data_IF_598947678234
#
_entry.id   IF_598947678234
#
_cell.length_a   1.000
_cell.length_b   1.000
_cell.length_c   1.000
_cell.angle_alpha   90.00
_cell.angle_beta   90.00
_cell.angle_gamma   90.00
#
_symmetry.space_group_name_H-M   'P 1'
#
loop_
_entity.id
_entity.type
_entity.pdbx_description
1 polymer ?
#
# COMPACT_ATOMS: atom_id res chain seq x y z
N UNK A 1 -8.08 -3.75 -9.98
CA UNK A 1 -7.47 -4.74 -10.21
C UNK A 1 -6.08 -4.17 -10.40
N UNK A 2 -5.80 -3.46 -11.03
CA UNK A 2 -3.88 -2.22 -11.36
C UNK A 2 -3.48 -1.71 -10.40
N UNK A 3 -4.69 -0.87 -9.49
CA UNK A 3 -3.87 -0.03 -8.29
C UNK A 3 -3.64 -1.30 -7.23
N UNK A 4 -4.24 -2.24 -7.36
CA UNK A 4 -3.87 -3.37 -6.22
C UNK A 4 -2.44 -4.23 -6.72
N UNK A 5 -1.97 -4.53 -8.04
CA UNK A 5 -1.61 -4.80 -7.99
C UNK A 5 0.08 -4.16 -8.10
N UNK A 6 -0.41 -2.94 -8.21
CA UNK A 6 1.29 -1.80 -8.03
C UNK A 6 1.10 -1.73 -6.86
N UNK A 7 0.42 -1.89 -5.58
CA UNK A 7 0.10 -2.06 -3.87
C UNK A 7 1.23 -3.15 -3.62
N UNK A 8 0.84 -4.39 -4.04
CA UNK A 8 1.27 -5.49 -3.28
C UNK A 8 2.45 -5.48 -3.26
N UNK A 9 3.56 -4.67 -4.01
CA UNK A 9 5.08 -4.98 -3.76
C UNK A 9 5.49 -4.67 -2.69
N UNK A 10 4.83 -3.54 -1.78
CA UNK A 10 5.45 -3.07 -0.87
C UNK A 10 5.30 -4.22 0.19
N UNK A 11 3.88 -4.68 0.52
CA UNK A 11 3.21 -5.27 1.24
C UNK A 11 4.42 -7.07 1.40
N UNK A 12 4.57 -7.67 0.09
CA UNK A 12 5.97 -8.47 -0.47
C UNK A 12 7.08 -8.24 0.70
N UNK A 13 7.78 -6.48 -0.18
CA UNK A 13 8.64 -6.13 0.37
C UNK A 13 9.17 -6.38 1.32
N UNK A 14 8.28 -5.68 2.61
CA UNK A 14 8.11 -5.63 3.87
C UNK A 14 8.07 -7.28 4.86
N UNK A 15 7.51 -8.22 3.81
CA UNK A 15 6.93 -9.72 4.43
C UNK A 15 8.41 -10.28 4.52
N UNK A 16 9.03 -10.12 3.25
CA UNK A 16 10.10 -11.00 2.79
C UNK A 16 11.38 -10.80 2.96
N UNK A 17 11.56 -8.80 2.68
CA UNK A 17 12.83 -8.79 2.76
C UNK A 17 12.96 -7.47 3.50
N UNK A 18 12.24 -7.43 4.85
CA UNK A 18 13.03 -6.09 5.95
C UNK A 18 14.05 -6.97 6.51
N UNK A 19 14.00 -8.45 6.99
CA UNK A 19 14.50 -8.86 7.99
C UNK A 19 16.45 -8.90 7.19
N UNK A 20 16.44 -9.08 5.45
CA UNK A 20 17.46 -9.94 5.07
C UNK A 20 17.79 -7.90 4.65
N UNK A 21 17.45 -6.64 4.26
CA UNK A 21 17.68 -5.49 4.62
C UNK A 21 18.53 -4.68 5.67
N UNK A 22 17.35 -5.38 6.64
CA UNK A 22 18.65 -4.88 8.28
C UNK A 22 19.73 -5.54 8.73
N UNK A 23 19.71 -6.59 8.60
CA UNK A 23 21.23 -7.44 8.61
C UNK A 23 21.80 -7.26 7.36
N UNK A 24 21.84 -6.86 6.16
CA UNK A 24 22.82 -7.02 4.89
C UNK A 24 23.39 -5.41 4.76
N UNK A 25 22.35 -4.59 5.14
CA UNK A 25 22.57 -3.35 4.66
C UNK A 25 22.81 -2.13 6.13
N UNK A 26 21.93 -2.75 7.07
CA UNK A 26 22.13 -1.90 8.31
C UNK A 26 22.77 -2.61 9.31
N UNK A 27 23.75 -3.66 9.18
CA UNK A 27 24.69 -4.47 9.98
C UNK A 27 23.91 -4.66 11.15
N UNK A 28 22.50 -5.00 11.36
CA UNK A 28 21.55 -5.16 12.86
C UNK A 28 21.87 -6.94 13.19
N UNK A 29 22.12 -7.24 14.00
CA UNK A 29 21.90 -8.47 14.38
C UNK A 29 20.65 -9.15 14.71
N UNK A 30 20.94 -10.35 14.58
CA UNK A 30 19.73 -11.48 14.57
C UNK A 30 18.84 -10.80 15.74
N UNK A 31 19.22 -10.84 17.30
CA UNK A 31 18.64 -10.09 18.17
C UNK A 31 17.99 -9.06 18.43
N UNK A 32 18.36 -7.84 17.44
CA UNK A 32 17.92 -6.56 17.13
C UNK A 32 16.74 -7.07 16.08
N UNK A 33 17.07 -7.57 15.57
CA UNK A 33 16.22 -7.77 14.31
C UNK A 33 14.85 -8.54 15.01
N UNK A 34 14.91 -9.19 15.76
CA UNK A 34 13.76 -10.13 15.99
C UNK A 34 13.15 -9.24 17.03
N UNK A 35 13.98 -7.98 17.83
CA UNK A 35 13.22 -7.24 18.72
C UNK A 35 12.20 -6.20 17.70
N UNK A 36 12.73 -5.76 16.63
CA UNK A 36 12.21 -4.26 15.81
C UNK A 36 11.62 -5.01 14.93
N UNK A 37 11.92 -6.18 14.10
CA UNK A 37 10.87 -6.46 12.94
C UNK A 37 9.69 -6.55 12.68
N UNK A 38 9.24 -6.67 13.87
CA UNK A 38 7.39 -6.85 14.02
C UNK A 38 6.97 -5.46 13.79
N UNK A 39 7.64 -4.68 14.52
CA UNK A 39 6.58 -3.13 14.51
C UNK A 39 6.21 -2.73 13.32
N UNK A 40 6.78 -2.98 12.46
CA UNK A 40 5.68 -2.40 10.77
C UNK A 40 5.08 -3.56 10.67
N UNK A 41 4.20 -4.64 11.37
CA UNK A 41 3.61 -5.40 11.02
C UNK A 41 2.32 -4.93 12.00
N UNK A 42 2.42 -4.85 12.98
CA UNK A 42 1.98 -4.09 14.08
C UNK A 42 1.39 -2.98 14.04
N UNK A 43 1.83 -2.02 13.24
CA UNK A 43 2.04 -0.67 12.42
C UNK A 43 0.71 -0.90 11.51
N UNK A 44 1.21 -2.02 10.45
CA UNK A 44 -0.20 -2.83 9.43
C UNK A 44 -1.34 -2.87 9.81
N UNK A 45 -1.27 -3.39 11.09
CA UNK A 45 -2.32 -3.98 11.79
C UNK A 45 -3.04 -2.79 12.00
N UNK A 46 -3.03 -1.81 13.22
CA UNK A 46 -3.07 -0.20 13.34
C UNK A 46 -3.92 0.53 11.86
N UNK A 47 -3.04 0.41 10.90
CA UNK A 47 -3.32 0.93 9.01
C UNK A 47 -4.81 0.41 9.30
N UNK A 48 -4.93 -0.62 8.96
CA UNK A 48 -5.78 -1.92 8.76
C UNK A 48 -7.11 -1.43 9.49
N UNK A 49 -7.12 -1.00 10.61
CA UNK A 49 -8.42 -0.78 11.72
C UNK A 49 -8.26 0.63 11.05
N UNK A 50 -7.89 1.62 11.25
CA UNK A 50 -7.81 3.09 11.04
C UNK A 50 -8.31 3.25 9.70
N UNK A 51 -8.23 2.12 9.02
CA UNK A 51 -8.59 2.29 7.22
C UNK A 51 -9.93 2.49 7.23
N UNK A 52 -10.60 1.15 8.29
CA UNK A 52 -11.92 1.35 8.13
C UNK A 52 -12.89 2.51 8.48
N UNK A 53 -12.28 3.66 9.43
CA UNK A 53 -13.03 4.56 10.16
C UNK A 53 -12.15 5.80 9.09
N UNK A 54 -11.13 5.67 8.36
CA UNK A 54 -10.74 6.75 7.09
C UNK A 54 -11.95 7.46 6.49
N UNK A 55 -12.86 6.48 5.87
CA UNK A 55 -13.20 7.12 4.99
C UNK A 55 -14.40 7.61 4.98
N UNK A 56 -15.18 7.14 6.22
CA UNK A 56 -16.37 7.75 7.04
C UNK A 56 -16.60 9.23 7.57
N UNK A 57 -14.71 8.96 8.23
CA UNK A 57 -14.48 10.22 8.62
C UNK A 57 -14.14 11.51 7.47
N UNK A 58 -13.28 11.21 6.64
CA UNK A 58 -13.56 12.20 5.36
C UNK A 58 -14.68 12.62 4.49
N UNK A 59 -15.45 11.34 4.86
CA UNK A 59 -17.10 11.90 4.26
C UNK A 59 -17.63 12.87 4.86
N UNK A 60 -17.63 12.94 6.10
CA UNK A 60 -18.58 13.61 7.46
C UNK A 60 -17.40 14.53 7.27
N UNK A 61 -16.52 15.02 7.43
CA UNK A 61 -15.67 16.23 7.45
C UNK A 61 -15.66 16.85 6.12
N UNK A 62 -15.43 16.68 4.73
CA UNK A 62 -15.62 16.83 3.83
C UNK A 62 -16.86 17.04 3.61
N UNK A 63 -17.75 16.96 3.73
CA UNK A 63 -18.99 16.28 3.12
C UNK A 63 -19.20 16.00 1.96
N UNK A 64 -18.27 14.62 1.73
CA UNK A 64 -18.28 14.20 0.23
C UNK A 64 -18.97 12.65 0.14
N UNK A 65 -19.40 12.16 -0.88
CA UNK A 65 -19.91 10.54 -0.91
C UNK A 65 -19.08 9.96 -0.38
N UNK A 66 -19.31 8.48 -0.01
CA UNK A 66 -18.58 7.73 0.16
C UNK A 66 -17.40 7.00 -0.80
N UNK A 67 -17.99 7.06 -1.77
CA UNK A 67 -16.83 6.36 -2.88
C UNK A 67 -15.43 7.67 -3.21
N UNK A 68 -15.84 8.68 -3.49
CA UNK A 68 -14.69 9.68 -2.95
C UNK A 68 -13.95 9.91 -1.67
N UNK A 69 -14.77 9.67 -0.96
CA UNK A 69 -14.05 9.27 0.39
C UNK A 69 -13.10 8.82 0.73
N UNK A 70 -13.31 7.06 -0.05
CA UNK A 70 -12.20 5.82 -0.32
C UNK A 70 -10.92 6.66 -1.05
N UNK A 71 -11.29 7.15 -2.61
CA UNK A 71 -10.59 7.50 -3.37
C UNK A 71 -9.29 8.45 -2.72
N UNK A 72 -10.27 9.55 -1.72
CA UNK A 72 -9.07 10.80 -0.99
C UNK A 72 -8.40 9.49 -0.10
N UNK A 73 -9.13 8.73 0.74
CA UNK A 73 -8.07 8.08 1.81
C UNK A 73 -7.12 7.26 0.87
N UNK A 74 -7.38 6.29 -0.09
CA UNK A 74 -6.62 5.61 -1.04
C UNK A 74 -5.04 7.14 -1.11
N UNK A 75 -5.61 8.38 -1.64
CA UNK A 75 -4.43 9.17 -2.14
C UNK A 75 -3.55 9.57 -0.89
N UNK A 76 -4.24 9.90 0.10
CA UNK A 76 -3.57 9.60 1.27
C UNK A 76 -2.58 9.14 1.94
N UNK A 77 -3.25 7.61 1.81
CA UNK A 77 -2.17 6.73 2.13
C UNK A 77 -0.66 6.13 1.36
N UNK A 78 -0.93 6.56 -0.18
CA UNK A 78 -0.62 6.71 -1.45
C UNK A 78 1.03 7.55 -0.87
N UNK A 79 0.39 8.76 -0.50
CA UNK A 79 1.56 10.02 0.06
C UNK A 79 2.12 9.60 1.09
N UNK A 80 1.39 8.92 2.24
CA UNK A 80 2.63 8.69 3.15
C UNK A 80 3.27 7.21 2.68
N UNK A 81 3.47 6.70 1.53
CA UNK A 81 4.14 5.65 1.32
C UNK A 81 5.33 6.12 0.78
N UNK A 82 5.43 7.53 0.73
CA UNK A 82 7.04 8.00 0.33
C UNK A 82 8.59 7.63 1.24
N UNK A 83 7.32 7.76 2.61
CA UNK A 83 8.41 7.34 3.77
C UNK A 83 9.31 5.97 3.25
N UNK A 84 8.70 4.90 3.57
CA UNK A 84 9.70 3.70 3.41
C UNK A 84 10.49 4.17 1.97
N UNK A 85 10.05 5.26 1.04
CA UNK A 85 10.76 5.30 -0.51
C UNK A 85 12.31 5.88 0.12
N UNK A 86 11.99 6.43 0.96
CA UNK A 86 13.39 7.77 1.77
C UNK A 86 14.23 6.45 2.76
N UNK A 87 14.21 5.05 2.89
CA UNK A 87 14.77 4.65 4.13
C UNK A 87 16.30 4.47 3.55
N UNK A 88 16.60 4.25 2.24
CA UNK A 88 18.01 4.87 1.58
C UNK A 88 18.85 6.06 1.93
N UNK A 89 18.33 7.11 2.66
CA UNK A 89 18.36 8.28 2.71
C UNK A 89 18.88 8.64 4.21
N UNK A 90 18.49 7.42 5.55
CA UNK A 90 18.90 7.65 7.02
C UNK A 90 19.76 6.56 7.02
N UNK A 91 21.17 6.92 7.90
CA UNK A 91 22.14 5.97 8.10
C UNK A 91 21.27 5.18 9.27
N UNK A 92 20.89 5.80 10.12
CA UNK A 92 20.47 4.69 11.25
C UNK A 92 19.46 3.86 11.32
N UNK A 93 19.28 2.60 11.39
CA UNK A 93 18.98 1.27 11.29
C UNK A 93 17.56 1.75 11.77
N UNK A 94 17.19 2.18 13.24
CA UNK A 94 15.86 2.75 13.36
C UNK A 94 15.31 3.80 13.14
N UNK A 95 15.65 4.71 12.32
CA UNK A 95 14.47 5.83 11.46
C UNK A 95 14.32 4.74 10.40
N UNK A 96 14.94 3.82 9.67
CA UNK A 96 14.76 3.16 8.57
C UNK A 96 13.45 2.06 9.36
N UNK A 97 13.50 1.52 10.65
CA UNK A 97 12.25 0.92 11.31
C UNK A 97 11.04 1.94 11.18
N UNK A 98 11.14 2.82 11.78
CA UNK A 98 10.20 3.82 11.60
C UNK A 98 9.78 4.37 10.57
N UNK A 99 10.11 4.64 9.20
CA UNK A 99 9.85 4.56 8.03
C UNK A 99 9.17 3.39 7.37
N UNK A 100 9.79 2.28 7.96
CA UNK A 100 9.06 1.04 7.94
C UNK A 100 7.46 0.58 8.54
N UNK A 101 7.39 1.14 9.16
CA UNK A 101 6.11 1.13 10.25
C UNK A 101 5.22 2.61 9.42
N UNK A 102 5.61 3.27 9.29
CA UNK A 102 4.57 4.49 8.50
C UNK A 102 4.16 3.67 6.96
N UNK A 103 5.35 3.19 6.31
CA UNK A 103 4.91 2.43 5.10
C UNK A 103 3.77 0.94 5.41
N UNK A 104 3.85 0.44 6.22
CA UNK A 104 2.97 -0.95 6.82
C UNK A 104 1.69 -0.39 6.95
N UNK A 105 1.82 1.20 7.72
CA UNK A 105 0.22 1.73 8.40
C UNK A 105 -0.41 1.70 7.39
N UNK A 106 0.58 2.69 6.07
CA UNK A 106 -0.06 3.31 4.64
C UNK A 106 -0.85 2.28 4.04
N UNK A 107 0.09 0.75 4.07
CA UNK A 107 0.11 0.28 2.81
C UNK A 107 -1.11 -0.94 3.03
N UNK A 108 -1.65 -1.04 4.79
CA UNK A 108 -3.09 -1.71 4.93
C UNK A 108 -4.31 -0.65 5.14
N UNK A 109 -4.11 0.38 5.29
CA UNK A 109 -5.23 1.58 5.12
C UNK A 109 -5.47 1.64 3.88
N UNK A 110 -4.40 1.56 2.68
CA UNK A 110 -4.95 1.66 1.41
C UNK A 110 -4.86 0.43 0.88
N UNK A 111 -4.80 -0.69 1.29
CA UNK A 111 -5.19 -1.69 0.99
C UNK A 111 -6.80 -2.45 1.27
N UNK A 112 -7.09 -1.82 2.67
CA UNK A 112 -8.28 -1.95 2.57
C UNK A 112 -9.25 -1.07 2.40
N UNK A 113 -9.26 0.47 1.74
CA UNK A 113 -9.71 1.22 1.80
C UNK A 113 -9.84 0.68 -0.17
N UNK A 114 -8.91 -0.01 -1.02
CA UNK A 114 -9.19 -0.91 -2.03
C UNK A 114 -10.46 -1.47 -2.19
N UNK A 115 -10.00 -2.71 -1.39
CA UNK A 115 -11.18 -3.75 -0.89
C UNK A 115 -12.36 -3.40 -1.03
N UNK A 116 -12.70 -2.23 -0.07
CA UNK A 116 -14.00 -2.07 0.20
C UNK A 116 -14.01 -1.20 -1.16
N UNK A 117 -13.78 -0.22 -1.37
CA UNK A 117 -14.03 0.42 -2.69
C UNK A 117 -14.47 -0.78 -4.05
N UNK A 118 -13.78 -1.94 -3.98
CA UNK A 118 -14.55 -2.84 -4.80
C UNK A 118 -15.84 -2.94 -4.27
N UNK A 119 -15.70 -3.58 -3.27
CA UNK A 119 -16.83 -4.12 -2.51
C UNK A 119 -18.24 -2.87 -2.78
N UNK A 120 -18.27 -1.86 -3.13
CA UNK A 120 -19.61 -0.66 -3.18
C UNK A 120 -19.62 -0.62 -4.72
N UNK A 121 -18.64 -0.91 -5.62
CA UNK A 121 -18.56 -0.78 -6.86
C UNK A 121 -19.16 -2.18 -7.74
N UNK A 122 -19.73 -3.18 -7.08
CA UNK A 122 -20.39 -4.70 -7.04
C UNK A 122 -21.49 -4.49 -6.95
N UNK A 123 -22.64 -5.15 -7.38
CA UNK A 123 -23.31 -6.36 -6.69
C UNK A 123 -22.90 -7.18 -5.72
N UNK A 124 -23.85 -7.21 -4.56
CA UNK A 124 -23.35 -8.33 -3.46
C UNK A 124 -22.81 -9.85 -3.88
N UNK A 125 -23.51 -10.16 -5.22
CA UNK A 125 -23.38 -11.56 -5.57
C UNK A 125 -22.45 -11.56 -6.41
N UNK A 126 -21.68 -10.79 -7.17
CA UNK A 126 -20.17 -10.37 -7.85
C UNK A 126 -19.07 -9.99 -6.80
N UNK A 127 -19.24 -9.00 -5.28
CA UNK A 127 -18.55 -8.90 -4.91
C UNK A 127 -17.55 -9.88 -4.37
N UNK A 128 -17.72 -11.39 -4.16
CA UNK A 128 -16.87 -12.30 -3.92
C UNK A 128 -16.02 -12.63 -5.12
N UNK A 129 -16.48 -12.24 -6.49
CA UNK A 129 -15.71 -12.98 -7.40
C UNK A 129 -14.51 -11.17 -7.96
N UNK A 130 -15.29 -10.18 -7.56
CA UNK A 130 -14.55 -9.63 -7.74
C UNK A 130 -13.07 -8.68 -7.05
N UNK A 131 -13.38 -9.10 -6.05
CA UNK A 131 -12.55 -8.99 -4.60
C UNK A 131 -11.65 -10.14 -5.36
N UNK A 132 -11.74 -11.72 -5.23
CA UNK A 132 -10.74 -12.67 -5.71
C UNK A 132 -10.16 -12.15 -7.14
N UNK A 133 -10.63 -11.50 -8.25
CA UNK A 133 -9.85 -11.32 -9.24
C UNK A 133 -8.55 -9.96 -8.82
N UNK A 134 -8.96 -8.97 -8.12
CA UNK A 134 -8.27 -7.62 -7.86
C UNK A 134 -7.25 -8.30 -6.99
N UNK A 135 -7.29 -9.32 -5.51
CA UNK A 135 -6.39 -9.71 -4.95
C UNK A 135 -5.63 -10.56 -5.29
N UNK A 136 -5.56 -11.35 -6.57
CA UNK A 136 -4.86 -12.18 -7.26
C UNK A 136 -4.03 -11.38 -8.38
N UNK A 137 -4.91 -10.06 -8.81
CA UNK A 137 -4.08 -9.05 -9.72
C UNK A 137 -2.46 -8.55 -8.81
N UNK A 138 -2.51 -8.16 -6.95
CA UNK A 138 -2.25 -7.75 -5.98
C UNK A 138 -0.87 -9.05 -6.34
N UNK A 139 -1.43 -10.29 -5.78
CA UNK A 139 -0.42 -11.19 -5.95
C UNK A 139 0.70 -11.52 -6.86
N UNK A 140 -0.04 -11.41 -7.76
CA UNK A 140 1.01 -11.58 -9.26
C UNK A 140 2.08 -9.93 -9.34
N UNK A 141 1.53 -8.80 -8.67
CA UNK A 141 2.08 -7.69 -8.66
C UNK A 141 3.59 -7.90 -7.78
N UNK A 142 3.10 -8.31 -6.63
CA UNK A 142 3.82 -8.37 -5.31
C UNK A 142 4.82 -9.86 -5.65
N UNK A 143 4.43 -11.20 -6.91
CA UNK A 143 5.52 -11.65 -7.13
C UNK A 143 6.45 -11.47 -8.05
N UNK A 144 6.21 -10.61 -9.02
CA UNK A 144 6.98 -9.89 -10.71
C UNK A 144 8.07 -9.17 -9.62
N UNK A 145 7.52 -8.44 -8.56
CA UNK A 145 8.19 -7.33 -8.01
C UNK A 145 9.72 -8.16 -7.17
N UNK A 146 8.97 -9.08 -6.81
CA UNK A 146 10.32 -9.67 -5.46
C UNK A 146 10.96 -10.56 -5.99
N UNK A 147 10.72 -11.01 -7.65
CA UNK A 147 11.43 -11.64 -8.69
C UNK A 147 12.89 -11.02 -9.14
N UNK A 148 12.14 -9.52 -9.14
CA UNK A 148 12.90 -8.29 -9.94
C UNK A 148 14.06 -8.07 -8.72
N UNK A 149 13.17 -8.05 -7.12
CA UNK A 149 13.87 -7.37 -6.38
C UNK A 149 15.08 -8.49 -5.85
N UNK A 150 14.59 -9.72 -5.83
CA UNK A 150 15.86 -10.91 -5.58
C UNK A 150 16.88 -10.91 -6.97
N UNK A 151 17.06 -10.37 -8.03
CA UNK A 151 17.62 -10.47 -9.15
C UNK A 151 18.67 -9.35 -8.67
N UNK A 152 18.18 -8.01 -8.68
CA UNK A 152 18.87 -6.74 -8.82
C UNK A 152 19.08 -6.37 -7.20
N UNK A 153 18.95 -7.03 -6.27
CA UNK A 153 19.03 -5.92 -5.14
C UNK A 153 20.90 -6.24 -4.45
N UNK A 154 21.56 -7.00 -5.38
CA UNK A 154 22.70 -7.41 -5.06
C UNK A 154 23.67 -6.29 -5.95
N UNK A 155 22.85 -5.82 -6.79
CA UNK A 155 23.62 -5.26 -8.02
C UNK A 155 23.11 -3.72 -7.66
N UNK A 156 21.89 -3.50 -7.98
CA UNK A 156 21.57 -1.55 -7.62
C UNK A 156 21.49 -1.58 -5.68
N UNK A 157 21.28 -2.74 -4.79
CA UNK A 157 21.01 -2.05 -3.44
C UNK A 157 19.58 -2.15 -3.47
N UNK A 158 19.23 -2.36 -2.08
CA UNK A 158 18.04 -2.10 -1.21
C UNK A 158 17.18 -0.86 -1.56
N UNK A 159 18.31 0.28 -1.60
CA UNK A 159 17.56 1.28 -1.26
C UNK A 159 17.29 2.39 -2.37
N UNK A 160 17.02 2.15 -3.88
CA UNK A 160 17.04 2.56 -4.93
C UNK A 160 15.65 1.42 -4.87
N UNK A 161 15.39 0.22 -4.67
CA UNK A 161 14.39 -0.43 -5.10
C UNK A 161 13.66 -0.61 -4.09
N UNK A 162 13.27 0.31 -2.47
CA UNK A 162 12.41 0.04 -1.68
C UNK A 162 11.72 1.87 -2.59
N UNK A 163 12.43 2.73 -3.06
CA UNK A 163 12.18 4.18 -3.62
C UNK A 163 10.92 3.55 -4.41
N UNK A 164 11.15 2.50 -5.42
CA UNK A 164 9.97 2.29 -6.46
C UNK A 164 8.27 2.25 -5.86
N UNK A 165 8.53 1.64 -4.61
CA UNK A 165 7.32 1.43 -3.64
C UNK A 165 6.38 2.27 -3.60
N UNK A 166 7.26 3.66 -3.17
CA UNK A 166 6.41 5.09 -2.95
C UNK A 166 6.07 5.09 -4.14
N UNK A 167 6.40 5.16 -5.32
CA UNK A 167 6.27 5.76 -6.81
C UNK A 167 5.21 4.41 -7.32
N UNK A 168 5.22 3.45 -7.04
CA UNK A 168 4.00 2.61 -7.54
C UNK A 168 2.81 2.53 -7.03
N UNK A 169 2.68 2.99 -5.56
CA UNK A 169 1.40 3.20 -5.01
C UNK A 169 0.52 4.89 -5.21
N UNK A 170 1.52 5.95 -5.44
CA UNK A 170 1.42 6.96 -6.01
C UNK A 170 0.84 6.90 -7.71
N UNK A 171 1.23 5.77 -7.81
CA UNK A 171 0.63 5.99 -9.92
C UNK A 171 -0.81 4.86 -9.67
N UNK A 172 -1.13 4.06 -8.52
CA UNK A 172 -2.00 2.99 -8.34
C UNK A 172 -3.27 4.08 -8.22
N UNK A 173 -2.78 5.22 -6.94
CA UNK A 173 -3.67 6.32 -6.81
C UNK A 173 -4.12 7.10 -8.18
N UNK A 174 -3.25 7.70 -8.63
CA UNK A 174 -4.01 7.82 -9.51
C UNK A 174 -4.62 7.38 -10.65
N UNK A 175 -4.29 6.32 -11.22
CA UNK A 175 -4.77 5.61 -12.04
C UNK A 175 -6.34 5.26 -11.37
N UNK A 176 -6.54 4.80 -10.02
CA UNK A 176 -7.86 4.84 -9.32
C UNK A 176 -8.58 6.18 -9.52
N UNK A 177 -7.97 7.13 -9.27
CA UNK A 177 -8.86 8.12 -9.39
C UNK A 177 -9.52 8.95 -10.51
N UNK A 178 -8.35 8.69 -11.54
CA UNK A 178 -8.65 8.85 -13.24
C UNK A 178 -9.94 8.34 -13.17
N UNK A 179 -9.85 6.80 -13.35
CA UNK A 179 -10.89 5.84 -13.21
C UNK A 179 -12.23 6.11 -12.52
N UNK A 180 -12.59 6.46 -11.29
CA UNK A 180 -13.53 6.34 -10.67
C UNK A 180 -14.06 7.81 -10.91
N UNK A 181 -13.12 9.04 -11.64
CA UNK A 181 -14.06 10.25 -11.90
C UNK A 181 -14.65 9.94 -12.81
N UNK A 182 -14.36 9.28 -13.92
CA UNK A 182 -15.16 8.31 -15.12
C UNK A 182 -16.33 7.72 -14.49
N UNK A 183 -16.38 6.71 -14.10
CA UNK A 183 -17.62 6.35 -13.58
C UNK A 183 -18.31 6.97 -12.62
N UNK A 184 -18.16 7.91 -11.56
CA UNK A 184 -18.77 8.94 -10.91
C UNK A 184 -19.34 9.85 -12.16
N UNK A 185 -18.85 10.44 -13.00
CA UNK A 185 -19.31 11.20 -13.60
C UNK A 185 -20.56 10.21 -15.33
N UNK A 186 -20.19 9.02 -15.44
CA UNK A 186 -21.40 8.04 -16.14
C UNK A 186 -22.31 8.00 -15.42
N UNK A 187 -22.69 7.60 -13.63
CA UNK A 187 -23.63 7.15 -12.81
C UNK A 187 -24.22 8.60 -12.90
N UNK A 188 -23.91 10.06 -12.84
CA UNK A 188 -24.96 11.10 -12.26
C UNK A 188 -25.13 11.37 -13.37
N UNK A 189 -24.63 11.13 -15.07
CA UNK A 189 -25.26 11.41 -16.21
C UNK A 189 -26.65 10.27 -16.52
N UNK A 190 -26.58 9.21 -15.41
CA UNK A 190 -27.56 8.39 -15.93
C UNK A 190 -28.82 8.50 -15.17
N UNK A 191 -28.46 9.18 -13.59
CA UNK A 191 -29.24 9.18 -12.72
C UNK A 191 -30.12 11.14 -13.08
N UNK A 192 -29.37 11.52 -14.12
CA UNK A 192 -30.06 13.13 -14.44
C UNK A 192 -31.01 13.04 -15.72
#
# INVERSE_FOLDING_TARGET
AIPRMLAEPAWQTFSFWIPLYLAKERGMDIAHIALFAWMPFLAADLGGLCGGYVSPFIARVFGVQLVRSRVIGVGLAAVLMIAPGCIGLVASPYWAIVFLCIGGFAHQTLSVLINTLSADCYPADEVGVANGFVSQAGWIGGLLFSLALGQFADTVGYGPLFGFLGVFDLIGAVILFTFIRHLIAAQEARDA
#
